data_IF_050540636678
#
_entry.id   IF_050540636678
#
_cell.length_a   1.000
_cell.length_b   1.000
_cell.length_c   1.000
_cell.angle_alpha   90.00
_cell.angle_beta   90.00
_cell.angle_gamma   90.00
#
_symmetry.space_group_name_H-M   'P 1'
#
loop_
_entity.id
_entity.type
_entity.pdbx_description
1 polymer ?
#
# COMPACT_ATOMS: atom_id res chain seq x y z
N UNK A 1 -52.30 42.64 -34.98
CA UNK A 1 -52.06 44.15 -34.37
C UNK A 1 -51.14 43.48 -32.74
N UNK A 2 -49.85 43.59 -32.39
CA UNK A 2 -49.26 42.96 -31.31
C UNK A 2 -49.45 41.86 -30.15
N UNK A 3 -48.65 41.12 -29.98
CA UNK A 3 -46.88 41.56 -29.50
C UNK A 3 -46.69 39.77 -29.24
N UNK A 4 -45.22 39.53 -29.77
CA UNK A 4 -44.44 38.34 -29.74
C UNK A 4 -44.10 38.77 -27.76
N UNK A 5 -44.50 37.50 -26.68
CA UNK A 5 -43.50 38.39 -25.73
C UNK A 5 -42.94 36.42 -25.52
N UNK A 6 -41.37 36.88 -26.07
CA UNK A 6 -40.37 35.76 -25.70
C UNK A 6 -40.29 35.80 -23.88
N UNK A 7 -40.53 34.86 -23.63
CA UNK A 7 -40.13 34.89 -21.83
C UNK A 7 -38.40 33.75 -21.88
N UNK A 8 -37.38 34.14 -21.98
CA UNK A 8 -36.12 33.61 -21.63
C UNK A 8 -36.26 33.31 -19.91
N UNK A 9 -36.09 31.87 -19.38
CA UNK A 9 -35.99 31.57 -18.73
C UNK A 9 -34.43 30.79 -18.33
N UNK A 10 -33.68 31.75 -17.86
CA UNK A 10 -32.18 31.07 -17.33
C UNK A 10 -32.45 30.17 -16.31
N UNK A 11 -32.41 28.97 -16.26
CA UNK A 11 -31.73 27.97 -15.08
C UNK A 11 -30.79 28.41 -14.97
N UNK A 12 -30.02 28.85 -13.74
CA UNK A 12 -28.80 28.16 -13.18
C UNK A 12 -28.71 27.18 -12.34
N UNK A 13 -27.72 26.96 -13.23
CA UNK A 13 -27.26 25.13 -12.80
C UNK A 13 -26.28 25.47 -11.66
N UNK A 14 -26.53 25.25 -10.43
CA UNK A 14 -25.39 25.77 -9.52
C UNK A 14 -24.41 24.02 -8.76
N UNK A 15 -23.40 23.58 -9.73
CA UNK A 15 -22.72 22.62 -9.21
C UNK A 15 -22.08 22.63 -7.91
N UNK A 16 -22.62 21.97 -6.81
CA UNK A 16 -21.62 21.91 -5.84
C UNK A 16 -20.50 20.78 -5.95
N UNK A 17 -19.46 21.82 -5.87
CA UNK A 17 -18.22 20.62 -6.37
C UNK A 17 -17.79 20.20 -5.02
N UNK A 18 -18.12 19.15 -4.61
CA UNK A 18 -17.64 18.26 -3.48
C UNK A 18 -16.22 18.23 -3.53
N UNK A 19 -15.41 19.45 -2.93
CA UNK A 19 -14.17 18.84 -2.58
C UNK A 19 -13.52 17.78 -1.93
N UNK A 20 -13.37 16.65 -2.00
CA UNK A 20 -12.96 15.91 -0.59
C UNK A 20 -12.11 16.24 0.40
N UNK A 21 -12.55 16.39 1.51
CA UNK A 21 -11.85 17.13 2.53
C UNK A 21 -10.87 16.23 2.97
N UNK A 22 -9.66 17.21 2.70
CA UNK A 22 -7.95 17.23 3.28
C UNK A 22 -7.84 16.58 4.81
N UNK A 23 -7.83 15.38 4.70
CA UNK A 23 -7.92 14.78 6.18
C UNK A 23 -7.11 16.12 7.37
N UNK A 24 -7.94 16.18 8.37
CA UNK A 24 -7.52 17.32 9.21
C UNK A 24 -6.52 17.07 10.21
N UNK A 25 -4.84 17.07 10.09
CA UNK A 25 -3.73 16.96 10.65
C UNK A 25 -3.93 17.90 12.08
N UNK A 26 -3.87 17.65 13.48
CA UNK A 26 -3.94 18.21 14.59
C UNK A 26 -2.90 19.12 14.07
N UNK A 27 -2.94 20.78 14.95
CA UNK A 27 -2.38 21.87 14.88
C UNK A 27 -0.96 21.68 15.18
N UNK A 28 -0.03 21.72 14.82
CA UNK A 28 1.65 21.69 14.33
C UNK A 28 2.21 21.70 13.15
N UNK A 29 2.97 22.37 13.34
CA UNK A 29 3.31 23.11 11.18
C UNK A 29 4.26 21.65 11.18
N UNK A 30 3.60 20.87 10.36
CA UNK A 30 4.90 19.87 9.51
C UNK A 30 4.88 20.81 8.21
N UNK A 31 5.94 21.25 7.75
CA UNK A 31 6.42 21.73 6.32
C UNK A 31 6.05 20.66 5.44
N UNK A 32 5.10 21.32 4.17
CA UNK A 32 5.04 19.85 3.32
C UNK A 32 6.04 19.01 3.07
N UNK A 33 6.99 18.74 3.25
CA UNK A 33 7.49 17.53 3.01
C UNK A 33 7.24 16.94 3.83
N UNK A 34 6.89 16.89 5.41
CA UNK A 34 5.98 15.87 5.86
C UNK A 34 4.82 15.33 5.69
N UNK A 35 4.36 15.52 4.51
CA UNK A 35 2.38 15.42 4.20
C UNK A 35 3.06 14.16 3.28
N UNK A 36 4.80 13.91 2.29
CA UNK A 36 5.12 12.37 1.34
C UNK A 36 5.78 12.26 2.09
N UNK A 37 5.86 10.45 1.33
CA UNK A 37 6.70 10.00 2.02
C UNK A 37 8.07 9.88 0.98
N UNK A 38 9.45 10.75 1.68
CA UNK A 38 10.53 10.70 1.43
C UNK A 38 10.94 9.21 0.37
N UNK A 39 11.90 10.16 -0.52
CA UNK A 39 12.90 9.38 -1.52
C UNK A 39 13.59 8.05 -0.64
N UNK A 40 13.86 8.50 0.31
CA UNK A 40 15.11 7.41 1.05
C UNK A 40 14.26 6.73 1.92
N UNK A 41 13.01 6.45 1.63
CA UNK A 41 11.95 5.58 2.59
C UNK A 41 11.63 4.35 1.96
N UNK A 42 11.94 4.15 0.16
CA UNK A 42 11.56 3.01 -0.55
C UNK A 42 12.96 2.05 -0.63
N UNK A 43 12.89 1.18 -0.97
CA UNK A 43 12.93 -0.39 -1.02
C UNK A 43 14.52 0.29 -2.55
N UNK A 44 15.34 0.07 -2.50
CA UNK A 44 16.33 -0.36 -3.55
C UNK A 44 15.50 -1.10 -4.44
N UNK A 45 14.97 -0.35 -5.61
CA UNK A 45 14.77 -1.15 -6.68
C UNK A 45 15.65 -2.73 -7.12
N UNK A 46 17.12 -2.44 -7.27
CA UNK A 46 17.68 -4.02 -7.51
C UNK A 46 17.61 -4.94 -6.15
N UNK A 47 16.70 -4.52 -4.71
CA UNK A 47 16.54 -5.77 -3.78
C UNK A 47 14.74 -6.15 -4.00
N UNK A 48 14.07 -6.00 -5.18
CA UNK A 48 12.99 -6.55 -5.44
C UNK A 48 13.01 -7.60 -6.24
N UNK A 49 12.21 -8.37 -5.81
CA UNK A 49 11.94 -9.86 -6.09
C UNK A 49 12.16 -9.40 -7.95
N UNK A 50 12.47 -11.14 -8.92
CA UNK A 50 12.72 -10.84 -9.62
C UNK A 50 13.36 -9.30 -10.63
N UNK A 51 14.12 -8.49 -10.51
CA UNK A 51 14.83 -7.75 -10.64
C UNK A 51 15.48 -7.66 -11.88
N UNK A 52 16.62 -9.08 -11.98
CA UNK A 52 17.04 -9.33 -13.06
C UNK A 52 16.67 -9.78 -14.39
N UNK A 53 15.29 -9.90 -14.26
CA UNK A 53 14.49 -9.84 -15.46
C UNK A 53 13.46 -8.71 -15.27
N UNK A 54 12.87 -8.37 -14.85
CA UNK A 54 12.49 -6.89 -15.03
C UNK A 54 12.77 -5.71 -14.47
N UNK A 55 13.70 -5.56 -14.35
CA UNK A 55 14.54 -4.26 -13.65
C UNK A 55 13.62 -3.20 -13.89
N UNK A 56 13.05 -3.50 -12.62
CA UNK A 56 12.04 -2.44 -11.76
C UNK A 56 12.55 -0.97 -11.19
N UNK A 57 11.82 -0.13 -11.95
CA UNK A 57 12.45 1.38 -11.70
C UNK A 57 12.54 1.63 -10.32
N UNK A 58 13.01 3.02 -10.33
CA UNK A 58 13.13 3.40 -8.85
C UNK A 58 11.91 4.08 -8.42
N UNK A 59 11.67 3.63 -7.58
CA UNK A 59 9.98 3.28 -6.78
C UNK A 59 9.59 4.64 -6.27
N UNK A 60 10.43 5.72 -5.70
CA UNK A 60 10.24 7.28 -5.67
C UNK A 60 9.44 7.72 -7.14
N UNK A 61 10.15 7.46 -8.51
CA UNK A 61 10.51 8.07 -9.20
C UNK A 61 8.45 7.95 -10.13
N UNK A 62 7.81 7.02 -9.50
CA UNK A 62 6.64 6.08 -10.18
C UNK A 62 5.30 6.29 -9.12
N UNK A 63 6.16 6.59 -7.97
CA UNK A 63 4.93 6.65 -6.53
C UNK A 63 4.02 7.73 -6.54
N UNK A 64 3.10 7.48 -6.63
CA UNK A 64 1.95 8.49 -6.07
C UNK A 64 1.39 8.65 -4.77
N UNK A 65 0.82 9.55 -4.25
CA UNK A 65 0.11 9.78 -2.87
C UNK A 65 -0.77 8.75 -2.84
N UNK A 66 -0.95 8.00 -2.03
CA UNK A 66 -2.31 7.01 -1.46
C UNK A 66 -3.18 7.56 -0.37
N UNK A 67 -4.44 8.06 -0.94
CA UNK A 67 -5.17 8.87 -0.03
C UNK A 67 -6.05 7.80 1.17
N UNK A 68 -6.09 6.58 0.57
CA UNK A 68 -6.62 5.93 1.18
C UNK A 68 -6.17 4.31 1.14
N UNK A 69 -5.19 4.37 1.76
CA UNK A 69 -4.13 3.05 1.67
C UNK A 69 -5.14 1.68 2.07
N UNK A 70 -4.66 1.12 1.04
CA UNK A 70 -4.83 -0.65 1.64
C UNK A 70 -4.05 -1.48 0.70
N UNK A 71 -4.00 -3.11 1.64
CA UNK A 71 -3.17 -4.18 0.97
C UNK A 71 -3.45 -4.39 0.21
N UNK A 72 -2.95 -4.72 -0.72
CA UNK A 72 -3.61 -5.43 -2.20
C UNK A 72 -4.10 -6.54 -2.03
N UNK A 73 -3.45 -7.57 -1.21
CA UNK A 73 -4.29 -8.61 -0.67
C UNK A 73 -5.59 -8.67 -0.48
N UNK A 74 -5.98 -7.65 0.06
CA UNK A 74 -7.33 -7.32 0.90
C UNK A 74 -7.99 -7.40 -0.38
N UNK A 75 -8.05 -6.54 -1.77
CA UNK A 75 -8.86 -7.13 -2.96
C UNK A 75 -8.90 -8.22 -3.77
N UNK A 76 -7.85 -8.99 -2.93
CA UNK A 76 -8.19 -10.51 -3.62
C UNK A 76 -9.32 -11.28 -2.35
N UNK A 77 -8.92 -11.36 -0.92
CA UNK A 77 -9.37 -11.44 -0.21
C UNK A 77 -10.91 -11.28 0.03
N UNK A 78 -11.10 -9.94 -0.91
CA UNK A 78 -11.93 -9.43 -0.71
C UNK A 78 -12.31 -8.56 0.55
N UNK A 79 -11.69 -8.61 1.55
CA UNK A 79 -11.98 -8.05 3.10
C UNK A 79 -12.63 -6.98 3.52
N UNK A 80 -13.33 -7.40 4.33
CA UNK A 80 -13.93 -5.56 4.15
C UNK A 80 -13.62 -4.60 4.81
N UNK A 81 -13.98 -3.05 4.69
CA UNK A 81 -13.61 -1.89 5.05
C UNK A 81 -13.20 -2.11 7.05
N UNK A 82 -12.41 -1.24 7.63
CA UNK A 82 -13.14 -1.25 8.65
C UNK A 82 -13.33 -0.01 9.59
N UNK A 83 -14.10 0.26 10.26
CA UNK A 83 -14.68 1.68 10.87
C UNK A 83 -13.78 2.10 11.46
N UNK A 84 -13.14 3.45 11.59
CA UNK A 84 -11.83 4.44 11.68
C UNK A 84 -10.56 3.67 11.67
N UNK A 85 -10.44 3.19 9.94
CA UNK A 85 -9.15 2.28 9.79
C UNK A 85 -8.12 3.22 10.33
N UNK A 86 -7.21 2.79 11.12
CA UNK A 86 -5.91 3.96 11.25
C UNK A 86 -5.14 4.56 9.87
N UNK A 87 -5.12 3.59 8.80
CA UNK A 87 -4.40 3.47 7.43
C UNK A 87 -5.27 5.27 7.05
N UNK A 88 -6.46 5.64 7.24
CA UNK A 88 -6.99 6.91 6.74
C UNK A 88 -6.40 8.01 7.20
N UNK A 89 -5.64 8.26 8.27
CA UNK A 89 -5.26 9.43 8.80
C UNK A 89 -3.50 8.96 8.30
N UNK A 90 -3.02 8.05 7.62
CA UNK A 90 -1.63 7.66 7.62
C UNK A 90 -1.10 8.82 6.24
N UNK A 91 0.26 8.99 6.34
CA UNK A 91 0.53 10.05 5.31
C UNK A 91 0.88 8.34 4.65
N UNK A 92 0.94 8.01 3.52
CA UNK A 92 0.97 6.86 2.09
C UNK A 92 1.24 7.27 1.04
N UNK A 93 2.19 6.60 -0.13
CA UNK A 93 2.58 6.39 -1.63
C UNK A 93 2.37 5.49 -1.69
N UNK A 94 2.08 5.11 -2.86
CA UNK A 94 2.73 3.74 -3.62
C UNK A 94 3.28 4.10 -5.12
N UNK A 95 4.12 2.96 -4.76
CA UNK A 95 4.09 2.98 -6.17
C UNK A 95 3.90 1.37 -7.09
N UNK A 96 3.52 1.70 -8.01
CA UNK A 96 2.78 0.78 -9.17
C UNK A 96 3.37 0.17 -10.46
N UNK A 97 3.81 -0.93 -11.04
CA UNK A 97 4.22 -1.31 -12.37
C UNK A 97 3.02 -3.04 -12.71
N UNK A 98 2.70 -2.17 -13.53
CA UNK A 98 1.59 -3.16 -14.45
C UNK A 98 1.71 -3.57 -15.59
N UNK A 99 2.29 -4.97 -15.55
CA UNK A 99 2.54 -5.29 -16.88
C UNK A 99 1.60 -6.22 -17.90
N UNK A 100 1.26 -7.13 -18.41
CA UNK A 100 0.63 -7.92 -19.23
C UNK A 100 0.31 -8.91 -18.91
N UNK A 101 -0.76 -9.85 -18.81
CA UNK A 101 -1.43 -11.03 -18.75
C UNK A 101 0.10 -11.94 -18.50
N UNK A 102 0.61 -12.82 -17.85
CA UNK A 102 1.30 -14.05 -17.13
C UNK A 102 2.77 -13.21 -16.75
N UNK A 103 2.93 -11.82 -16.80
CA UNK A 103 3.70 -11.30 -16.33
C UNK A 103 3.27 -10.81 -15.23
N UNK A 104 4.67 -10.67 -14.00
CA UNK A 104 5.01 -10.19 -12.81
C UNK A 104 4.49 -8.63 -12.79
N UNK A 105 3.29 -8.32 -12.25
CA UNK A 105 3.30 -6.89 -11.40
C UNK A 105 4.28 -6.44 -10.55
N UNK A 106 4.28 -5.57 -9.71
CA UNK A 106 4.29 -4.98 -8.76
C UNK A 106 3.73 -3.76 -7.93
N UNK A 107 3.47 -3.99 -6.29
CA UNK A 107 3.18 -3.06 -5.85
C UNK A 107 4.20 -2.69 -5.05
N UNK A 108 4.35 -1.38 -4.53
CA UNK A 108 5.31 -1.48 -3.26
C UNK A 108 4.31 0.18 -2.63
N UNK A 109 3.62 0.05 -1.04
CA UNK A 109 3.48 1.05 -0.43
C UNK A 109 4.01 1.32 0.86
N UNK A 110 4.32 2.66 1.04
CA UNK A 110 4.82 2.90 2.67
C UNK A 110 3.50 3.98 3.11
N UNK A 111 3.27 3.51 4.45
CA UNK A 111 2.48 3.77 5.14
C UNK A 111 3.26 4.46 6.43
N UNK A 112 2.93 6.16 6.63
CA UNK A 112 3.79 6.35 7.99
C UNK A 112 2.86 7.22 8.54
N UNK A 113 2.93 7.08 9.98
CA UNK A 113 1.93 7.53 10.90
C UNK A 113 2.82 8.66 11.59
N UNK A 114 2.41 9.89 11.46
CA UNK A 114 2.57 11.38 12.24
C UNK A 114 2.63 11.14 13.83
N UNK A 115 3.31 12.30 14.53
CA UNK A 115 3.52 12.18 15.81
C UNK A 115 4.54 11.37 16.54
N UNK A 116 4.49 10.76 17.76
CA UNK A 116 5.59 10.62 18.63
C UNK A 116 5.28 9.15 18.33
N UNK A 117 6.44 8.26 18.46
CA UNK A 117 6.43 6.61 18.06
C UNK A 117 6.17 5.87 19.16
N UNK A 118 5.69 6.26 20.35
CA UNK A 118 5.01 5.70 21.68
C UNK A 118 3.68 5.39 21.24
N UNK A 119 2.83 6.20 20.39
CA UNK A 119 1.61 6.25 19.91
C UNK A 119 1.76 5.82 18.30
N UNK A 120 2.56 6.19 17.40
CA UNK A 120 2.76 5.26 16.04
C UNK A 120 3.09 4.10 15.78
N UNK A 121 4.06 3.87 16.63
CA UNK A 121 4.82 2.23 16.85
C UNK A 121 3.58 1.67 17.04
N UNK A 122 3.00 1.50 18.45
CA UNK A 122 1.62 0.40 18.33
C UNK A 122 0.40 0.33 17.21
N UNK A 123 0.70 1.85 16.53
CA UNK A 123 -0.43 1.76 15.36
C UNK A 123 -0.07 0.99 14.50
N UNK A 124 1.26 1.28 14.08
CA UNK A 124 1.84 0.15 13.07
C UNK A 124 1.61 -1.25 12.97
N UNK A 125 1.89 -2.16 14.26
CA UNK A 125 1.99 -3.13 14.61
C UNK A 125 0.52 -3.39 14.66
N UNK A 126 -0.12 -2.90 14.94
CA UNK A 126 -1.83 -2.64 15.11
C UNK A 126 -2.35 -3.18 13.67
N UNK A 127 -2.11 -2.69 12.55
CA UNK A 127 -1.98 -2.46 11.74
C UNK A 127 -1.71 -3.58 10.70
N UNK A 128 -0.16 -4.30 11.00
CA UNK A 128 0.02 -5.23 10.36
C UNK A 128 -0.66 -6.66 11.27
N UNK A 129 -1.00 -6.45 12.59
CA UNK A 129 -1.95 -7.64 12.95
C UNK A 129 -3.30 -7.60 12.40
N UNK A 130 -3.96 -7.05 12.00
CA UNK A 130 -5.01 -6.70 11.40
C UNK A 130 -4.73 -7.51 10.28
N UNK A 131 -3.63 -7.27 9.26
CA UNK A 131 -4.09 -7.58 7.89
C UNK A 131 -3.19 -9.16 8.41
N UNK A 132 -3.04 -10.12 9.04
CA UNK A 132 -2.43 -11.16 9.20
C UNK A 132 -3.81 -11.47 9.52
N UNK A 133 -4.64 -11.19 10.68
CA UNK A 133 -5.97 -11.48 10.49
C UNK A 133 -7.05 -11.56 9.63
N UNK A 134 -6.79 -10.02 8.27
CA UNK A 134 -7.68 -10.53 6.80
C UNK A 134 -7.23 -11.67 6.26
N UNK A 135 -5.36 -12.36 6.61
CA UNK A 135 -5.18 -13.25 5.94
C UNK A 135 -5.89 -14.70 6.28
N UNK A 136 -5.91 -14.83 7.71
CA UNK A 136 -6.42 -15.79 8.07
C UNK A 136 -7.84 -15.96 7.87
N UNK A 137 -8.85 -14.69 8.28
CA UNK A 137 -10.13 -15.10 7.66
C UNK A 137 -10.29 -15.16 5.84
N UNK A 138 -8.96 -14.63 4.93
CA UNK A 138 -9.69 -14.42 3.35
C UNK A 138 -10.49 -15.64 2.96
N UNK A 139 -10.73 -16.92 3.61
CA UNK A 139 -11.56 -17.74 3.07
C UNK A 139 -13.09 -17.38 3.13
N UNK A 140 -12.97 -16.60 4.13
CA UNK A 140 -14.51 -16.34 4.90
C UNK A 140 -15.48 -15.61 3.15
N UNK A 141 -14.90 -14.61 2.85
CA UNK A 141 -15.35 -14.10 1.63
C UNK A 141 -14.78 -13.80 0.39
N UNK A 142 -13.34 -14.37 0.15
CA UNK A 142 -12.81 -15.49 -0.95
C UNK A 142 -12.90 -17.06 -0.80
N UNK A 143 -13.01 -17.44 -1.03
CA UNK A 143 -13.45 -19.17 -0.75
C UNK A 143 -12.61 -19.82 -1.61
N UNK A 144 -12.06 -19.28 -3.23
CA UNK A 144 -11.37 -19.77 -4.05
C UNK A 144 -10.05 -19.38 -3.94
N UNK A 145 -9.94 -18.20 -3.00
CA UNK A 145 -8.44 -17.63 -2.34
C UNK A 145 -7.77 -18.09 -1.29
N UNK A 146 -6.68 -18.95 -1.27
CA UNK A 146 -5.76 -19.33 -0.64
C UNK A 146 -4.72 -18.98 -0.48
N UNK A 147 -4.30 -18.28 1.09
CA UNK A 147 -3.42 -17.42 1.91
C UNK A 147 -2.54 -18.64 2.13
N UNK A 148 -1.28 -18.56 1.71
CA UNK A 148 -0.23 -19.61 2.65
C UNK A 148 0.81 -18.64 2.88
N UNK A 149 0.63 -18.48 5.05
CA UNK A 149 1.80 -17.60 5.36
C UNK A 149 3.64 -18.58 5.47
N UNK A 150 4.43 -18.15 4.49
CA UNK A 150 5.62 -18.34 4.68
C UNK A 150 6.52 -17.67 5.53
N UNK A 151 6.30 -16.87 6.19
CA UNK A 151 7.08 -16.16 7.24
C UNK A 151 5.79 -15.27 8.27
N UNK A 152 6.26 -15.23 9.30
CA UNK A 152 4.79 -14.38 10.11
C UNK A 152 5.46 -14.36 11.37
N UNK A 153 6.25 -13.18 11.67
CA UNK A 153 6.82 -12.73 13.14
C UNK A 153 5.80 -11.48 13.52
N UNK A 154 6.43 -10.74 14.81
CA UNK A 154 5.81 -10.02 15.50
C UNK A 154 5.77 -8.32 14.39
N UNK A 155 6.50 -8.38 14.02
CA UNK A 155 7.22 -6.87 13.21
C UNK A 155 7.06 -7.32 12.07
N UNK A 156 6.68 -8.38 11.29
CA UNK A 156 6.57 -8.85 10.27
C UNK A 156 5.83 -9.72 9.29
N UNK A 157 5.69 -10.66 8.11
CA UNK A 157 4.89 -11.56 7.67
C UNK A 157 5.29 -11.38 6.25
N UNK A 158 5.26 -12.65 5.25
CA UNK A 158 5.39 -12.59 4.16
C UNK A 158 4.01 -13.96 3.82
N UNK A 159 3.42 -13.93 2.94
CA UNK A 159 2.40 -15.11 2.08
C UNK A 159 2.29 -15.34 0.72
N UNK A 160 2.31 -16.14 0.32
CA UNK A 160 2.04 -16.45 -1.06
C UNK A 160 0.42 -17.19 -1.24
N UNK A 161 -0.28 -15.88 -1.97
CA UNK A 161 -1.95 -16.05 -2.20
C UNK A 161 -1.70 -16.44 -3.37
N UNK A 162 -2.51 -17.37 -3.33
CA UNK A 162 -3.21 -17.98 -4.76
C UNK A 162 -5.10 -18.26 -4.97
N UNK A 163 -5.37 -18.33 -5.97
CA UNK A 163 -6.83 -17.60 -6.60
C UNK A 163 -6.92 -18.58 -7.41
N UNK A 164 -7.52 -20.34 -7.16
CA UNK A 164 -7.94 -20.97 -8.03
C UNK A 164 -7.08 -21.52 -8.84
N UNK A 165 -6.06 -21.62 -9.35
CA UNK A 165 -5.10 -21.36 -10.29
C UNK A 165 -4.92 -20.45 -11.70
N UNK A 166 -5.86 -19.26 -10.84
CA UNK A 166 -5.83 -18.14 -11.73
C UNK A 166 -4.77 -17.38 -12.21
N UNK A 167 -4.07 -16.94 -10.85
CA UNK A 167 -3.25 -15.62 -10.67
C UNK A 167 -2.81 -16.47 -9.27
N UNK A 168 -1.48 -15.24 -9.19
CA UNK A 168 -0.56 -16.00 -7.44
C UNK A 168 0.38 -14.65 -7.37
N UNK A 169 0.23 -14.59 -6.02
CA UNK A 169 0.35 -13.27 -5.42
C UNK A 169 1.56 -13.63 -4.20
N UNK A 170 3.05 -12.87 -4.28
CA UNK A 170 3.58 -13.03 -3.49
C UNK A 170 3.43 -11.43 -2.63
N UNK A 171 3.48 -11.58 -1.47
CA UNK A 171 3.50 -10.44 0.09
C UNK A 171 4.19 -10.40 0.93
N UNK A 172 4.61 -8.90 1.25
CA UNK A 172 5.39 -9.09 2.34
C UNK A 172 5.07 -7.84 3.11
N UNK A 173 5.01 -7.83 4.36
CA UNK A 173 4.73 -6.92 5.53
C UNK A 173 5.50 -6.41 6.31
N UNK A 174 6.02 -5.21 6.22
CA UNK A 174 6.94 -4.88 7.91
C UNK A 174 6.52 -3.63 8.31
N UNK A 175 6.52 -4.15 9.66
CA UNK A 175 5.98 -2.40 10.43
C UNK A 175 7.13 -2.21 11.31
N UNK A 176 7.75 -1.13 10.71
CA UNK A 176 8.94 -0.19 11.57
C UNK A 176 8.27 0.70 12.74
N UNK A 177 7.98 0.35 13.94
CA UNK A 177 7.77 0.62 15.38
C UNK A 177 8.26 2.23 15.74
N UNK A 178 9.60 2.01 15.31
CA UNK A 178 10.43 2.40 16.45
C UNK A 178 10.56 3.97 15.06
N UNK A 179 10.11 4.32 13.85
CA UNK A 179 9.67 5.46 13.55
C UNK A 179 7.84 5.01 13.17
N UNK A 180 7.03 4.63 13.18
CA UNK A 180 5.96 4.39 13.05
C UNK A 180 5.62 4.49 11.79
N UNK A 181 6.26 3.60 10.92
CA UNK A 181 5.98 2.92 9.47
C UNK A 181 4.99 1.82 9.08
N UNK A 182 4.97 1.37 8.64
CA UNK A 182 4.72 0.10 7.86
C UNK A 182 4.42 0.36 5.69
N UNK A 183 5.41 -1.12 5.76
CA UNK A 183 5.77 -1.31 4.33
C UNK A 183 5.03 -2.40 3.76
N UNK A 184 4.23 -2.16 2.55
CA UNK A 184 3.81 -3.61 1.50
C UNK A 184 4.60 -3.48 0.66
N UNK A 185 4.96 -4.92 0.36
CA UNK A 185 5.78 -4.90 -0.86
C UNK A 185 5.02 -6.39 -1.62
N UNK A 186 4.42 -6.24 -2.91
CA UNK A 186 3.34 -7.12 -3.22
C UNK A 186 3.66 -7.68 -4.79
N UNK A 187 3.84 -8.57 -5.50
CA UNK A 187 4.01 -9.32 -6.85
C UNK A 187 3.57 -9.74 -7.14
N UNK A 188 1.99 -10.04 -8.01
CA UNK A 188 1.41 -11.07 -8.75
C UNK A 188 1.97 -11.07 -10.23
N UNK A 189 1.53 -12.27 -10.90
CA UNK A 189 1.10 -12.48 -12.27
C UNK A 189 -0.14 -13.36 -12.07
N UNK A 190 -0.98 -13.37 -13.28
CA UNK A 190 -1.78 -14.53 -13.81
C UNK A 190 -1.11 -15.79 -13.81
N UNK A 191 -1.70 -16.72 -13.98
CA UNK A 191 -1.62 -17.97 -14.69
C UNK A 191 -1.56 -18.62 -16.15
N UNK A 192 -0.73 -19.22 -17.06
CA UNK A 192 0.13 -19.67 -16.29
C UNK A 192 1.53 -18.26 -16.24
N UNK A 193 2.45 -17.82 -15.47
CA UNK A 193 3.41 -16.79 -15.37
C UNK A 193 4.63 -17.42 -16.45
N UNK A 194 4.87 -16.53 -17.11
CA UNK A 194 5.82 -16.50 -18.26
C UNK A 194 7.58 -16.88 -17.55
N UNK A 195 7.51 -16.34 -16.93
CA UNK A 195 8.67 -16.20 -15.32
C UNK A 195 8.51 -16.79 -14.16
N UNK A 196 8.88 -17.54 -14.01
CA UNK A 196 8.48 -18.79 -12.75
C UNK A 196 9.45 -17.81 -11.69
N UNK A 197 8.90 -18.12 -10.36
CA UNK A 197 8.99 -17.58 -8.97
C UNK A 197 10.48 -18.68 -8.71
N UNK A 198 11.66 -18.45 -9.02
CA UNK A 198 13.06 -19.06 -9.04
C UNK A 198 13.81 -18.08 -8.60
N UNK A 199 14.85 -18.43 -7.95
CA UNK A 199 16.20 -17.75 -7.71
C UNK A 199 15.87 -16.11 -7.10
N UNK A 200 14.69 -16.49 -6.46
CA UNK A 200 14.59 -15.03 -5.58
C UNK A 200 15.24 -15.59 -4.04
N UNK A 201 15.43 -14.34 -3.70
CA UNK A 201 15.76 -13.99 -2.23
C UNK A 201 14.71 -15.14 -1.11
N UNK A 202 15.41 -15.38 0.04
CA UNK A 202 14.75 -16.01 0.71
C UNK A 202 13.38 -14.52 1.52
N UNK A 203 12.59 -15.08 2.22
CA UNK A 203 11.37 -14.09 2.67
C UNK A 203 12.11 -12.89 3.80
N UNK A 204 13.26 -13.80 4.79
CA UNK A 204 14.14 -12.70 5.32
C UNK A 204 14.89 -11.82 5.06
N UNK A 205 15.16 -12.14 3.46
CA UNK A 205 16.25 -11.07 3.26
C UNK A 205 15.26 -9.80 1.99
N UNK A 206 14.22 -10.25 1.85
CA UNK A 206 13.40 -8.92 1.23
C UNK A 206 12.53 -8.30 2.60
N UNK A 207 12.51 -9.18 3.28
CA UNK A 207 12.02 -8.21 4.29
C UNK A 207 13.26 -7.13 5.21
N UNK A 208 14.45 -7.80 5.39
CA UNK A 208 15.53 -6.90 5.66
C UNK A 208 15.88 -6.03 4.75
N UNK A 209 15.61 -5.88 3.65
CA UNK A 209 15.57 -4.78 2.71
C UNK A 209 14.75 -3.94 2.48
N UNK A 210 13.48 -4.51 2.92
CA UNK A 210 12.12 -3.45 3.06
C UNK A 210 12.61 -2.60 4.31
N UNK A 211 12.97 -2.92 5.39
CA UNK A 211 13.26 -2.26 6.76
C UNK A 211 14.72 -0.85 6.39
N UNK A 212 15.86 -1.94 5.71
CA UNK A 212 17.03 -0.65 5.66
C UNK A 212 16.60 0.63 5.10
N UNK A 213 16.05 1.33 4.40
CA UNK A 213 15.52 2.50 4.16
C UNK A 213 15.00 3.01 5.00
N UNK A 214 13.87 2.91 5.76
CA UNK A 214 12.99 2.87 6.65
C UNK A 214 13.80 3.97 8.13
N UNK A 215 15.43 3.20 8.58
CA UNK A 215 16.02 3.62 9.27
C UNK A 215 16.27 5.55 9.12
N UNK A 216 16.84 5.28 7.36
CA UNK A 216 17.74 6.73 6.76
C UNK A 216 16.57 7.40 6.74
N UNK A 217 14.94 7.01 6.10
CA UNK A 217 14.08 8.05 5.98
C UNK A 217 13.94 8.92 7.10
N UNK A 218 13.47 8.15 8.50
CA UNK A 218 13.41 9.36 9.72
C UNK A 218 14.11 8.84 10.82
N UNK A 219 15.42 9.94 10.21
CA UNK A 219 16.69 10.01 11.06
C UNK A 219 16.27 10.23 12.58
N UNK A 220 16.54 9.53 13.79
CA UNK A 220 16.24 9.92 15.26
C UNK A 220 15.46 8.93 15.50
N UNK A 221 14.90 7.76 14.91
CA UNK A 221 14.32 6.85 15.07
C UNK A 221 14.79 5.43 15.50
N UNK A 222 16.14 5.09 14.59
CA UNK A 222 16.24 4.06 14.99
C UNK A 222 17.49 4.42 16.05
N UNK A 223 17.52 4.50 17.16
CA UNK A 223 18.69 4.49 17.96
C UNK A 223 18.57 3.74 19.58
#
# INVERSE_FOLDING_TARGET
>A
MFARVVLALAVAVSGLVLTPGQAGGVPGECPPVCNAIPDSAWMVSSSVPLYPVYRWPGLHGVAVTAATPRFEFESWCASPGREADPRDYSVAAQARVTNPAGQWNLHVQVMHWRGDTVTGGPTALQTLEWARMALASCHLTAPQVSPSLTTSNAMDLAAVISDGGRRVMHTYLLAEPANSSLVELTLWSTLPSAVEWRGVAPDTQVLDAMAAPLCAAYLGSCR
#
